data_IF_859838772326
#
_entry.id   IF_859838772326
#
_cell.length_a   1.000
_cell.length_b   1.000
_cell.length_c   1.000
_cell.angle_alpha   90.00
_cell.angle_beta   90.00
_cell.angle_gamma   90.00
#
_symmetry.space_group_name_H-M   'P 1'
#
loop_
_entity.id
_entity.type
_entity.pdbx_description
1 polymer ?
#
# COMPACT_ATOMS: atom_id res chain seq x y z
N UNK A 1 -6.17 -4.82 -12.69
CA UNK A 1 -5.73 -6.31 -13.06
C UNK A 1 -6.73 -7.06 -13.79
N UNK A 2 -6.06 -7.33 -15.06
CA UNK A 2 -7.06 -7.88 -16.09
C UNK A 2 -6.84 -9.77 -16.07
N UNK A 3 -5.79 -9.90 -15.56
CA UNK A 3 -5.67 -11.19 -16.07
C UNK A 3 -5.73 -12.49 -14.56
N UNK A 4 -6.49 -12.07 -13.79
CA UNK A 4 -7.29 -12.97 -12.21
C UNK A 4 -5.88 -13.63 -11.43
N UNK A 5 -4.57 -13.67 -12.33
CA UNK A 5 -3.71 -14.36 -11.33
C UNK A 5 -2.70 -13.31 -10.32
N UNK A 6 -3.44 -12.31 -10.18
CA UNK A 6 -2.60 -11.68 -9.43
C UNK A 6 -3.66 -10.93 -8.34
N UNK A 7 -3.80 -11.69 -6.91
CA UNK A 7 -4.92 -10.96 -6.08
C UNK A 7 -4.24 -10.97 -4.50
N UNK A 8 -5.15 -9.97 -3.86
CA UNK A 8 -4.79 -10.20 -2.44
C UNK A 8 -6.13 -10.05 -2.11
N UNK A 9 -6.28 -10.64 -0.61
CA UNK A 9 -7.04 -10.35 0.12
C UNK A 9 -6.65 -9.40 1.15
N UNK A 10 -7.60 -8.19 1.47
CA UNK A 10 -7.16 -7.54 2.49
C UNK A 10 -8.07 -6.85 3.45
N UNK A 11 -8.09 -7.18 4.51
CA UNK A 11 -9.20 -6.38 5.66
C UNK A 11 -8.85 -5.13 6.22
N UNK A 12 -9.62 -4.15 6.92
CA UNK A 12 -9.71 -3.32 7.08
C UNK A 12 -9.47 -3.62 8.62
N UNK A 13 -8.36 -3.19 9.33
CA UNK A 13 -7.80 -3.72 11.17
C UNK A 13 -8.04 -1.86 11.77
N UNK A 14 -7.85 -0.92 11.29
CA UNK A 14 -7.92 0.37 11.94
C UNK A 14 -8.76 1.53 10.64
N UNK A 15 -9.93 1.81 11.49
CA UNK A 15 -10.41 2.73 10.62
C UNK A 15 -10.72 3.94 11.81
N UNK A 16 -10.53 5.46 11.61
CA UNK A 16 -10.52 6.36 12.50
C UNK A 16 -10.72 7.59 10.97
N UNK A 17 -12.21 8.04 10.88
CA UNK A 17 -12.54 9.01 10.34
C UNK A 17 -11.41 10.27 10.10
N UNK A 18 -11.39 11.00 8.91
CA UNK A 18 -10.23 11.86 8.61
C UNK A 18 -8.72 11.61 9.51
N UNK A 19 -8.24 9.85 10.04
CA UNK A 19 -6.93 10.46 10.50
C UNK A 19 -6.10 9.17 9.99
N UNK A 20 -7.09 7.95 10.43
CA UNK A 20 -6.05 6.83 9.56
C UNK A 20 -6.88 5.63 9.22
N UNK A 21 -6.66 5.01 8.22
CA UNK A 21 -7.13 3.65 7.72
C UNK A 21 -5.81 2.64 7.42
N UNK A 22 -5.90 1.75 7.80
CA UNK A 22 -4.89 0.58 7.70
C UNK A 22 -5.66 -0.20 7.25
N UNK A 23 -5.33 -1.35 6.34
CA UNK A 23 -5.19 -2.02 5.71
C UNK A 23 -4.54 -3.48 6.10
N UNK A 24 -4.91 -4.29 6.25
CA UNK A 24 -3.60 -6.00 6.27
C UNK A 24 -4.01 -6.88 5.59
N UNK A 25 -2.92 -7.17 4.56
CA UNK A 25 -3.48 -8.16 3.99
C UNK A 25 -3.26 -9.72 4.99
N UNK A 26 -4.25 -10.35 4.12
CA UNK A 26 -4.87 -11.71 4.90
C UNK A 26 -3.83 -12.66 3.77
N UNK A 27 -3.82 -13.02 2.47
CA UNK A 27 -3.53 -13.29 1.74
C UNK A 27 -3.29 -13.05 0.29
N UNK A 28 -2.29 -13.28 -0.42
CA UNK A 28 -1.80 -12.99 -1.71
C UNK A 28 -0.97 -13.70 -2.75
N UNK A 29 -1.15 -13.59 -4.08
CA UNK A 29 -0.69 -14.58 -5.01
C UNK A 29 0.65 -14.47 -4.91
N UNK A 30 1.37 -13.41 -4.27
CA UNK A 30 2.55 -13.19 -4.06
C UNK A 30 3.30 -13.60 -2.92
N UNK A 31 4.98 -13.73 -3.09
CA UNK A 31 5.30 -14.18 -2.05
C UNK A 31 6.08 -13.32 -1.13
N UNK A 32 4.63 -12.77 -0.43
CA UNK A 32 4.87 -12.16 0.77
C UNK A 32 4.12 -12.54 1.48
N UNK A 33 4.91 -12.75 2.95
CA UNK A 33 3.91 -13.56 3.98
C UNK A 33 2.97 -12.49 5.00
N UNK A 34 3.16 -10.88 4.61
CA UNK A 34 2.32 -10.54 5.35
C UNK A 34 2.84 -9.32 4.87
N UNK A 35 1.71 -8.12 4.53
CA UNK A 35 1.56 -6.69 3.58
C UNK A 35 0.27 -5.92 4.80
N UNK A 36 1.18 -4.60 4.99
CA UNK A 36 0.13 -3.93 5.74
C UNK A 36 0.54 -2.45 5.11
N UNK A 37 -0.67 -1.68 4.94
CA UNK A 37 -0.89 -0.39 4.06
C UNK A 37 -1.77 0.41 5.33
N UNK A 38 -0.74 1.45 5.71
CA UNK A 38 -1.27 2.42 6.75
C UNK A 38 -1.59 3.59 5.73
N UNK A 39 -2.88 4.32 5.78
CA UNK A 39 -2.59 5.53 5.81
C UNK A 39 -2.97 6.52 6.52
N UNK A 40 -2.50 7.66 6.86
CA UNK A 40 -2.55 8.39 7.39
C UNK A 40 -3.29 9.82 7.06
N UNK A 41 -3.87 10.68 7.63
CA UNK A 41 -3.98 12.22 6.91
C UNK A 41 -4.08 12.70 7.84
N UNK A 42 -3.25 13.89 7.17
CA UNK A 42 -3.25 15.08 8.05
C UNK A 42 -3.49 16.61 7.10
N UNK A 43 -4.23 17.65 7.97
CA UNK A 43 -4.62 18.44 7.77
C UNK A 43 -3.67 20.02 7.47
N UNK A 44 -3.15 20.46 5.95
CA UNK A 44 -1.85 21.36 6.48
C UNK A 44 -2.83 22.74 5.41
N UNK A 45 -2.98 23.57 6.55
CA UNK A 45 -3.73 24.52 5.82
C UNK A 45 -5.24 24.37 5.38
N UNK A 46 -5.27 24.82 3.70
CA UNK A 46 -6.18 23.92 3.01
C UNK A 46 -6.15 23.14 2.06
N UNK A 47 -5.33 22.40 2.51
CA UNK A 47 -4.78 20.87 1.78
C UNK A 47 -4.58 19.66 2.64
N UNK A 48 -4.52 18.27 2.09
CA UNK A 48 -5.09 17.28 3.31
C UNK A 48 -3.60 16.70 2.37
N UNK A 49 -2.64 16.25 3.55
CA UNK A 49 -1.28 15.59 3.36
C UNK A 49 -1.57 14.17 3.74
N UNK A 50 -1.70 13.01 2.43
CA UNK A 50 -1.79 11.74 2.62
C UNK A 50 -0.53 11.17 2.71
N UNK A 51 -0.23 10.52 4.11
CA UNK A 51 1.01 9.72 3.77
C UNK A 51 0.64 8.35 4.03
N UNK A 52 1.43 7.66 2.71
CA UNK A 52 0.80 6.09 2.69
C UNK A 52 2.21 5.45 3.10
N UNK A 53 2.04 4.79 4.20
CA UNK A 53 3.40 3.48 4.92
C UNK A 53 3.09 2.03 4.47
N UNK A 54 4.12 1.57 3.88
CA UNK A 54 3.46 -0.32 3.41
C UNK A 54 4.54 -1.01 4.36
N UNK A 55 4.45 -1.56 5.33
CA UNK A 55 5.05 -2.33 5.74
C UNK A 55 4.93 -3.77 5.43
N UNK A 56 5.91 -4.88 4.56
CA UNK A 56 5.81 -5.79 4.27
C UNK A 56 7.11 -7.04 4.61
N UNK A 57 6.47 -8.41 4.98
CA UNK A 57 7.26 -9.81 5.43
C UNK A 57 7.47 -10.55 3.98
N UNK A 58 8.53 -10.20 3.51
CA UNK A 58 8.39 -11.93 1.92
C UNK A 58 8.50 -12.71 2.49
N UNK A 59 8.41 -14.39 1.93
CA UNK A 59 8.85 -15.39 2.55
C UNK A 59 10.05 -15.91 2.33
N UNK A 60 10.88 -15.28 1.33
CA UNK A 60 12.37 -15.89 1.08
C UNK A 60 13.63 -15.02 2.19
N UNK A 61 14.30 -15.44 2.77
CA UNK A 61 15.10 -15.02 3.65
C UNK A 61 16.34 -14.45 3.41
N UNK A 62 17.08 -13.12 3.94
CA UNK A 62 17.89 -12.38 4.07
C UNK A 62 18.42 -11.54 2.30
N UNK A 63 18.47 -13.17 1.90
CA UNK A 63 18.91 -12.62 0.63
C UNK A 63 18.03 -12.12 -0.43
N UNK A 64 17.03 -13.05 -0.31
CA UNK A 64 15.53 -12.76 -1.16
C UNK A 64 15.46 -11.48 -0.83
N UNK A 65 14.87 -10.57 0.83
CA UNK A 65 14.55 -9.55 0.81
C UNK A 65 15.30 -8.43 0.12
N UNK A 66 16.33 -8.49 -0.13
CA UNK A 66 17.36 -6.85 -0.93
C UNK A 66 17.39 -7.30 -2.36
N UNK A 67 16.57 -8.37 -2.63
CA UNK A 67 16.68 -8.36 -4.12
C UNK A 67 15.28 -7.73 -4.59
N UNK A 68 14.27 -8.87 -3.45
CA UNK A 68 12.90 -8.47 -3.60
C UNK A 68 12.49 -6.60 -3.37
N UNK A 69 13.15 -6.08 -2.48
CA UNK A 69 12.95 -4.77 -2.49
C UNK A 69 13.09 -4.05 -3.07
N UNK A 70 14.28 -4.27 -3.98
CA UNK A 70 14.90 -3.12 -5.21
C UNK A 70 13.53 -3.62 -6.38
N UNK A 71 12.89 -4.41 -6.27
CA UNK A 71 12.04 -5.12 -7.55
C UNK A 71 10.69 -4.42 -7.48
N UNK A 72 10.52 -4.86 -6.10
CA UNK A 72 8.69 -5.41 -5.43
C UNK A 72 8.61 -3.92 -4.97
N UNK A 73 9.68 -3.46 -4.59
CA UNK A 73 9.21 -1.96 -3.64
C UNK A 73 9.12 -0.98 -4.55
N UNK A 74 9.98 -0.98 -6.14
CA UNK A 74 9.97 -0.15 -7.19
C UNK A 74 8.51 -0.02 -7.67
N UNK A 75 8.30 -1.43 -8.14
CA UNK A 75 6.96 -1.93 -8.42
C UNK A 75 5.74 -1.41 -7.75
N UNK A 76 5.57 -1.66 -6.45
CA UNK A 76 4.98 -1.06 -5.63
C UNK A 76 4.73 -0.19 -5.34
N UNK A 77 6.19 1.07 -5.12
CA UNK A 77 5.93 2.82 -5.32
C UNK A 77 5.53 3.23 -6.58
N UNK A 78 5.49 2.53 -7.29
CA UNK A 78 5.28 3.33 -8.98
C UNK A 78 3.46 3.00 -8.87
N UNK A 79 3.30 1.90 -8.48
CA UNK A 79 1.88 1.47 -8.46
C UNK A 79 0.96 2.63 -7.29
N UNK A 80 1.57 2.45 -6.35
CA UNK A 80 0.96 3.30 -5.13
C UNK A 80 0.90 4.92 -5.59
N UNK A 81 2.44 5.14 -6.42
CA UNK A 81 2.04 6.80 -6.28
C UNK A 81 0.97 6.98 -8.00
N UNK A 82 0.74 6.13 -8.55
CA UNK A 82 -0.45 6.51 -9.34
C UNK A 82 -1.37 6.24 -8.96
N UNK A 83 -1.79 5.40 -7.87
CA UNK A 83 -3.25 5.53 -6.86
C UNK A 83 -3.31 6.43 -6.38
N UNK A 84 -1.98 6.62 -5.45
CA UNK A 84 -2.25 7.76 -4.73
C UNK A 84 -2.57 9.76 -5.95
N UNK A 85 -1.64 9.70 -6.89
CA UNK A 85 -2.09 11.01 -7.64
C UNK A 85 -3.34 10.83 -8.62
N UNK A 86 -3.76 9.60 -8.84
CA UNK A 86 -5.50 9.30 -9.33
C UNK A 86 -6.59 10.08 -8.21
N UNK A 87 -6.13 9.35 -7.04
CA UNK A 87 -7.08 9.55 -5.47
C UNK A 87 -6.79 11.42 -5.61
N UNK A 88 -5.50 12.00 -5.87
CA UNK A 88 -5.54 13.43 -5.38
C UNK A 88 -6.33 14.32 -6.93
N UNK A 89 -6.16 13.99 -8.04
CA UNK A 89 -6.76 14.24 -9.00
C UNK A 89 -8.57 13.96 -9.20
N UNK A 90 -8.79 13.18 -8.53
CA UNK A 90 -10.40 13.02 -8.40
C UNK A 90 -10.97 13.89 -6.92
N UNK A 91 -10.20 14.03 -5.93
CA UNK A 91 -10.56 14.46 -4.78
C UNK A 91 -10.25 16.10 -4.98
N UNK A 92 -9.80 16.55 -5.69
CA UNK A 92 -9.38 18.05 -5.76
C UNK A 92 -10.08 18.97 -7.25
N UNK A 93 -10.50 17.82 -7.94
CA UNK A 93 -11.60 18.32 -8.67
C UNK A 93 -13.28 18.95 -8.39
#
# INVERSE_FOLDING_TARGET
>A
MQDGKNWFDEKITVFKPNEELVYQLTDCSFPIKGLKHTYSFQKVGNQTKVHQEMEYTVKYGIIGVLMDKMMIGKQFNSGINKFLNGLKTYAEK
#
